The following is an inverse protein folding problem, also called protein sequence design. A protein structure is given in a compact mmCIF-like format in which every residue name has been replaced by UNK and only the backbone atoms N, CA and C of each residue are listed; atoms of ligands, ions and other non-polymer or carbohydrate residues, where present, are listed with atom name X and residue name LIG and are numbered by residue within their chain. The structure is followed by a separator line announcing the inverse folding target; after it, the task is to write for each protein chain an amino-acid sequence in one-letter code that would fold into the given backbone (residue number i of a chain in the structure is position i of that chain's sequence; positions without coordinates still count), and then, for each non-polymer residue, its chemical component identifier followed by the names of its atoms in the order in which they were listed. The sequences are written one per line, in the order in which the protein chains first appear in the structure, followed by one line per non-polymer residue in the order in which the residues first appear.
data_IF_402563771714
#
_entry.id   IF_402563771714
#
_cell.length_a   1.000
_cell.length_b   1.000
_cell.length_c   1.000
_cell.angle_alpha   90.00
_cell.angle_beta   90.00
_cell.angle_gamma   90.00
#
_symmetry.space_group_name_H-M   'P 1'
#
loop_
_entity.id
_entity.type
_entity.pdbx_description
1 polymer ?
#
# COMPACT_ATOMS: atom_id res chain seq x y z
N UNK A 1 55.45 7.39 30.51
CA UNK A 1 54.91 6.69 29.45
C UNK A 1 53.25 7.24 28.67
N UNK A 2 53.22 8.37 27.16
CA UNK A 2 52.05 8.95 27.04
C UNK A 2 51.35 7.57 25.77
N UNK A 3 50.09 7.11 26.59
CA UNK A 3 49.67 5.61 25.83
C UNK A 3 48.80 7.01 24.95
N UNK A 4 49.16 6.57 23.89
CA UNK A 4 48.53 7.75 22.60
C UNK A 4 47.09 6.97 22.21
N UNK A 5 45.82 6.72 22.34
CA UNK A 5 44.77 6.23 22.34
C UNK A 5 44.36 6.43 20.80
N UNK A 6 44.68 6.01 19.60
CA UNK A 6 44.02 6.53 18.24
C UNK A 6 42.59 5.86 18.44
N UNK A 7 42.03 6.82 18.62
CA UNK A 7 40.61 6.72 18.20
C UNK A 7 40.74 6.44 16.65
N UNK A 8 40.45 5.06 16.19
CA UNK A 8 40.23 4.82 15.08
C UNK A 8 38.40 5.00 14.78
N UNK A 9 37.95 5.86 14.82
CA UNK A 9 36.66 6.26 14.26
C UNK A 9 36.10 5.37 13.04
N UNK A 10 36.02 4.17 13.12
CA UNK A 10 35.65 3.27 11.82
C UNK A 10 34.24 4.31 10.86
N UNK A 11 34.70 5.37 10.45
CA UNK A 11 33.56 6.08 9.29
C UNK A 11 32.79 4.51 8.43
N UNK A 12 31.84 4.15 8.76
CA UNK A 12 31.26 3.23 7.65
C UNK A 12 30.85 4.41 6.51
N UNK A 13 31.42 4.14 5.46
CA UNK A 13 31.02 4.90 4.11
C UNK A 13 29.97 4.83 3.57
N UNK A 14 28.86 6.15 4.35
CA UNK A 14 27.44 5.98 2.84
C UNK A 14 28.38 6.89 2.15
N UNK A 15 27.67 6.34 0.90
CA UNK A 15 28.28 7.23 -0.20
C UNK A 15 27.72 8.86 -0.27
N UNK A 16 27.97 9.90 -0.67
CA UNK A 16 28.44 10.87 -0.22
C UNK A 16 26.54 11.49 -0.59
N UNK A 17 26.14 10.69 -1.73
CA UNK A 17 24.83 10.78 -2.05
C UNK A 17 23.34 10.37 -1.00
N UNK A 18 23.87 9.81 -0.01
CA UNK A 18 22.93 8.96 1.15
C UNK A 18 22.52 10.04 1.72
N UNK A 19 21.29 10.51 2.32
CA UNK A 19 20.92 11.09 3.77
C UNK A 19 21.39 10.81 5.15
N UNK A 20 21.31 9.22 5.12
CA UNK A 20 21.07 8.18 6.26
C UNK A 20 22.28 7.73 6.23
N UNK A 21 22.72 8.16 7.47
CA UNK A 21 24.01 7.98 8.79
C UNK A 21 23.91 7.44 9.92
N UNK A 22 24.69 6.32 10.36
CA UNK A 22 24.87 5.91 11.44
C UNK A 22 26.46 6.13 11.83
N UNK A 23 26.47 6.71 13.30
CA UNK A 23 27.56 7.10 13.97
C UNK A 23 28.09 6.09 15.11
N UNK A 24 28.61 6.08 15.56
CA UNK A 24 29.23 5.13 16.85
C UNK A 24 29.73 6.50 17.35
N UNK A 25 29.16 6.41 18.56
CA UNK A 25 29.44 7.76 19.63
C UNK A 25 30.69 7.53 20.44
N UNK A 26 31.43 8.15 21.09
CA UNK A 26 32.73 7.87 21.58
C UNK A 26 32.58 6.94 22.84
N UNK A 27 31.25 7.11 23.51
CA UNK A 27 30.67 6.08 24.73
C UNK A 27 29.98 4.89 24.19
N UNK A 28 30.35 4.51 23.09
CA UNK A 28 29.95 3.10 22.35
C UNK A 28 28.52 2.89 22.15
N UNK A 29 27.50 4.12 22.30
CA UNK A 29 26.42 4.05 21.76
C UNK A 29 26.14 4.25 20.01
N UNK A 30 25.18 3.68 19.04
CA UNK A 30 25.24 3.89 18.39
C UNK A 30 23.99 5.15 17.83
N UNK A 31 24.28 5.82 17.49
CA UNK A 31 23.33 6.70 16.92
C UNK A 31 22.90 6.65 14.78
N UNK A 32 21.60 6.59 14.73
CA UNK A 32 21.59 6.46 13.35
C UNK A 32 20.09 7.81 12.90
N UNK A 33 21.05 8.49 12.23
CA UNK A 33 20.11 9.72 11.21
C UNK A 33 19.19 8.93 10.08
N UNK A 34 18.16 9.12 10.19
CA UNK A 34 17.27 8.39 9.02
C UNK A 34 16.00 9.76 8.65
N UNK A 35 16.00 10.92 7.75
CA UNK A 35 15.75 11.64 7.89
C UNK A 35 14.29 10.94 7.09
N UNK A 36 13.29 11.60 6.47
CA UNK A 36 11.89 10.77 5.55
C UNK A 36 12.76 11.44 4.27
N UNK A 37 12.25 10.45 2.81
CA UNK A 37 12.99 10.87 1.78
C UNK A 37 11.56 11.05 1.09
N UNK A 38 11.84 12.48 0.13
CA UNK A 38 10.64 12.79 -0.72
C UNK A 38 10.60 11.84 -2.13
N UNK A 39 9.62 11.45 -2.50
CA UNK A 39 9.31 10.88 -4.14
C UNK A 39 10.18 11.58 -4.30
N UNK A 40 11.10 11.67 -5.76
CA UNK A 40 11.51 12.90 -6.60
C UNK A 40 10.44 12.63 -8.39
N UNK A 41 10.17 13.64 -8.78
CA UNK A 41 9.05 13.82 -9.34
C UNK A 41 9.58 13.18 -10.16
N UNK A 42 10.73 12.92 -11.52
CA UNK A 42 11.28 12.12 -12.56
C UNK A 42 10.90 10.82 -12.53
N UNK A 43 10.52 10.07 -11.33
CA UNK A 43 10.18 8.80 -10.90
C UNK A 43 8.66 8.93 -11.06
N UNK A 44 8.11 10.02 -10.64
CA UNK A 44 6.58 9.76 -11.08
C UNK A 44 5.98 9.87 -12.70
N UNK A 45 4.79 9.37 -12.94
CA UNK A 45 3.90 9.22 -14.44
C UNK A 45 2.79 10.43 -14.74
N UNK A 46 2.93 10.96 -15.07
CA UNK A 46 1.77 11.89 -15.67
C UNK A 46 0.44 11.11 -15.68
N UNK A 47 -0.94 12.25 -14.67
CA UNK A 47 -2.09 11.52 -14.85
C UNK A 47 -2.81 12.08 -16.22
N UNK A 48 -3.42 10.66 -16.85
CA UNK A 48 -3.65 10.59 -17.71
C UNK A 48 -5.08 11.38 -18.05
N UNK A 49 -5.01 12.94 -18.06
CA UNK A 49 -6.78 13.54 -17.74
C UNK A 49 -7.50 13.65 -19.42
N UNK A 50 -6.87 12.87 -20.30
CA UNK A 50 -8.41 12.40 -21.68
C UNK A 50 -8.59 11.15 -21.11
N UNK A 51 -8.70 10.42 -19.75
CA UNK A 51 -9.60 8.86 -19.97
C UNK A 51 -10.81 9.79 -18.89
N UNK A 52 -10.53 10.75 -17.67
CA UNK A 52 -11.19 11.75 -16.42
C UNK A 52 -11.95 12.08 -17.56
N UNK A 53 -11.74 13.02 -18.63
CA UNK A 53 -12.69 13.73 -19.78
C UNK A 53 -13.79 13.04 -20.41
N UNK A 54 -13.54 12.21 -21.02
CA UNK A 54 -14.25 10.62 -21.64
C UNK A 54 -15.57 10.59 -20.93
N UNK A 55 -14.99 10.10 -19.12
CA UNK A 55 -15.89 9.51 -18.64
C UNK A 55 -16.63 10.78 -17.94
N UNK A 56 -16.43 11.70 -17.88
CA UNK A 56 -17.11 13.07 -17.50
C UNK A 56 -17.90 13.26 -18.52
N UNK A 57 -18.08 13.36 -20.18
CA UNK A 57 -18.84 13.70 -20.72
C UNK A 57 -19.57 12.59 -21.10
N UNK A 58 -19.44 11.55 -20.80
CA UNK A 58 -20.28 9.90 -20.54
C UNK A 58 -21.20 10.19 -19.57
N UNK A 59 -20.81 10.70 -18.50
CA UNK A 59 -21.50 11.40 -17.37
C UNK A 59 -22.59 11.94 -17.29
N UNK A 60 -22.26 13.00 -17.94
CA UNK A 60 -23.47 14.27 -18.24
C UNK A 60 -24.16 13.79 -19.06
N UNK A 61 -24.13 13.39 -20.02
CA UNK A 61 -25.28 13.03 -21.10
C UNK A 61 -25.93 12.11 -20.44
N UNK A 62 -25.94 11.22 -19.25
CA UNK A 62 -26.92 9.92 -19.14
C UNK A 62 -27.24 9.72 -17.49
N UNK A 63 -27.60 10.84 -16.83
CA UNK A 63 -28.35 11.42 -15.95
C UNK A 63 -29.57 10.32 -15.58
N UNK A 64 -30.43 10.20 -16.59
CA UNK A 64 -31.32 9.52 -16.58
C UNK A 64 -30.92 7.61 -16.79
N UNK A 65 -29.97 7.60 -17.48
CA UNK A 65 -29.78 6.14 -17.74
C UNK A 65 -28.78 5.67 -16.67
N UNK A 66 -27.82 6.26 -16.13
CA UNK A 66 -26.96 6.13 -15.05
C UNK A 66 -28.82 5.98 -13.50
N UNK A 67 -29.55 6.30 -13.14
CA UNK A 67 -30.94 6.25 -12.75
C UNK A 67 -31.36 4.93 -13.09
N UNK A 68 -31.29 4.85 -14.60
CA UNK A 68 -31.82 3.00 -14.73
C UNK A 68 -30.91 2.21 -14.47
N UNK A 69 -29.66 2.52 -15.05
CA UNK A 69 -28.79 1.38 -14.67
C UNK A 69 -28.91 1.00 -13.20
N UNK A 70 -28.75 1.96 -11.96
CA UNK A 70 -28.65 1.67 -10.41
C UNK A 70 -30.41 1.05 -10.12
N UNK A 71 -31.16 1.23 -11.14
CA UNK A 71 -32.89 0.30 -11.17
C UNK A 71 -32.59 -0.50 -11.87
N UNK A 72 -31.95 -1.28 -12.37
CA UNK A 72 -31.85 -2.46 -13.07
C UNK A 72 -31.26 -3.37 -12.05
N UNK A 73 -31.83 -4.31 -11.61
CA UNK A 73 -30.93 -5.62 -10.60
C UNK A 73 -29.75 -5.99 -11.69
N UNK A 74 -28.41 -5.62 -11.01
CA UNK A 74 -27.54 -6.09 -12.07
C UNK A 74 -27.65 -7.23 -11.79
N UNK A 75 -27.43 -8.44 -13.13
CA UNK A 75 -26.89 -9.55 -13.23
C UNK A 75 -25.88 -10.32 -12.04
N UNK A 76 -26.28 -10.55 -11.09
CA UNK A 76 -25.23 -11.41 -10.66
C UNK A 76 -23.63 -11.60 -11.04
N UNK A 77 -22.46 -11.11 -10.73
CA UNK A 77 -21.61 -11.81 -11.73
C UNK A 77 -21.36 -12.87 -10.98
N UNK A 78 -20.80 -13.73 -12.54
CA UNK A 78 -20.46 -15.20 -12.36
C UNK A 78 -19.23 -15.50 -11.67
N UNK A 79 -19.24 -16.88 -10.46
CA UNK A 79 -17.74 -17.08 -9.97
C UNK A 79 -16.64 -16.72 -10.28
N UNK A 80 -17.03 -17.27 -12.13
CA UNK A 80 -16.37 -17.55 -13.42
C UNK A 80 -15.58 -15.68 -13.22
N UNK A 81 -16.29 -14.76 -13.29
CA UNK A 81 -16.03 -13.69 -13.63
C UNK A 81 -15.39 -13.09 -12.82
N UNK A 82 -15.71 -13.59 -10.95
CA UNK A 82 -15.02 -12.83 -10.26
C UNK A 82 -13.86 -13.66 -9.81
N UNK A 83 -13.44 -14.91 -10.04
CA UNK A 83 -12.17 -15.37 -10.31
C UNK A 83 -11.09 -14.52 -10.75
N UNK A 84 -11.51 -13.57 -12.09
CA UNK A 84 -11.07 -13.02 -13.43
C UNK A 84 -10.49 -12.02 -12.98
N UNK A 85 -11.18 -11.38 -12.46
CA UNK A 85 -11.26 -9.42 -11.84
C UNK A 85 -10.16 -9.67 -10.94
N UNK A 86 -10.39 -10.38 -9.87
CA UNK A 86 -9.84 -10.18 -8.51
C UNK A 86 -8.58 -11.04 -8.83
N UNK A 87 -7.98 -12.08 -9.87
CA UNK A 87 -7.16 -12.82 -9.88
C UNK A 87 -6.70 -13.85 -8.40
N UNK A 88 -8.18 -14.27 -8.33
CA UNK A 88 -8.30 -15.43 -7.28
C UNK A 88 -8.70 -16.94 -7.83
N UNK A 89 -9.27 -17.69 -6.99
CA UNK A 89 -9.38 -18.70 -7.51
C UNK A 89 -11.13 -19.19 -7.36
N UNK A 90 -11.74 -20.24 -8.23
CA UNK A 90 -13.22 -20.02 -8.05
C UNK A 90 -13.30 -20.63 -6.90
N UNK A 91 -12.61 -21.30 -5.77
CA UNK A 91 -13.15 -21.51 -4.77
C UNK A 91 -13.13 -20.91 -3.27
N UNK A 92 -12.71 -19.41 -3.32
CA UNK A 92 -13.17 -18.64 -2.62
C UNK A 92 -14.38 -18.08 -2.66
N UNK A 93 -15.16 -17.93 -3.94
CA UNK A 93 -16.55 -17.46 -4.20
C UNK A 93 -17.42 -18.15 -3.99
N UNK A 94 -17.52 -19.57 -3.73
CA UNK A 94 -18.41 -20.21 -2.68
C UNK A 94 -18.59 -20.23 -1.44
N UNK A 95 -20.29 -20.37 -1.06
CA UNK A 95 -20.10 -19.77 0.47
C UNK A 95 -19.39 -21.30 1.28
N UNK A 96 -19.21 -20.93 2.54
CA UNK A 96 -18.97 -21.79 3.41
C UNK A 96 -20.03 -22.58 3.96
N UNK A 97 -19.15 -23.57 4.69
CA UNK A 97 -20.16 -24.22 6.05
C UNK A 97 -20.66 -23.26 6.81
N UNK A 98 -21.77 -23.13 7.34
CA UNK A 98 -22.80 -22.83 8.86
C UNK A 98 -21.81 -22.73 10.00
N UNK A 99 -20.96 -23.99 10.10
CA UNK A 99 -20.11 -24.34 11.35
C UNK A 99 -19.18 -22.90 10.80
N UNK A 100 -18.39 -22.77 10.18
CA UNK A 100 -17.15 -22.21 9.63
C UNK A 100 -17.59 -20.51 9.97
N UNK A 101 -18.49 -20.14 9.39
CA UNK A 101 -19.23 -18.96 9.61
C UNK A 101 -19.41 -18.60 10.84
N UNK A 102 -19.74 -19.85 11.99
CA UNK A 102 -20.11 -19.19 12.89
C UNK A 102 -18.81 -19.01 13.76
N UNK A 103 -17.97 -20.34 13.75
CA UNK A 103 -16.56 -19.68 14.31
C UNK A 103 -15.89 -18.55 14.09
N UNK A 104 -16.03 -17.55 12.94
CA UNK A 104 -15.35 -16.79 12.47
C UNK A 104 -16.55 -15.29 13.44
N UNK A 105 -17.69 -15.51 13.10
CA UNK A 105 -18.81 -14.46 13.82
C UNK A 105 -18.37 -13.91 15.24
N UNK A 106 -17.57 -15.06 16.09
CA UNK A 106 -17.65 -14.91 17.09
C UNK A 106 -16.16 -13.37 17.21
N UNK A 107 -17.04 -12.23 18.03
CA UNK A 107 -16.37 -11.34 17.94
C UNK A 107 -14.41 -11.34 18.38
N UNK A 108 -13.56 -11.10 17.22
CA UNK A 108 -12.02 -11.28 17.66
C UNK A 108 -11.68 -10.41 18.96
N UNK A 109 -10.93 -10.80 19.50
CA UNK A 109 -10.15 -9.50 20.78
C UNK A 109 -9.58 -8.41 20.05
N UNK A 110 -10.46 -7.60 20.44
CA UNK A 110 -9.83 -6.08 19.86
C UNK A 110 -7.93 -6.10 19.44
N UNK A 111 -7.68 -5.59 17.95
CA UNK A 111 -5.99 -5.09 18.37
C UNK A 111 -5.71 -3.66 18.39
N UNK A 112 -5.34 -3.74 19.64
CA UNK A 112 -4.83 -2.51 19.68
C UNK A 112 -5.98 -0.92 20.06
N UNK A 113 -5.85 -0.31 21.67
CA UNK A 113 -6.71 0.86 21.75
C UNK A 113 -6.28 1.91 21.32
#
# INVERSE_FOLDING_TARGET
MLKSFVSLSRSFSSSSGNPRKIVVCANGSIAAWHPPQDFPYEHSRPIETAEIQKKEENFQTSRLSAAALAAAIPREPVNAELKDIFYTTKHEWYTRSREERLREVAAPIPRRK
#
